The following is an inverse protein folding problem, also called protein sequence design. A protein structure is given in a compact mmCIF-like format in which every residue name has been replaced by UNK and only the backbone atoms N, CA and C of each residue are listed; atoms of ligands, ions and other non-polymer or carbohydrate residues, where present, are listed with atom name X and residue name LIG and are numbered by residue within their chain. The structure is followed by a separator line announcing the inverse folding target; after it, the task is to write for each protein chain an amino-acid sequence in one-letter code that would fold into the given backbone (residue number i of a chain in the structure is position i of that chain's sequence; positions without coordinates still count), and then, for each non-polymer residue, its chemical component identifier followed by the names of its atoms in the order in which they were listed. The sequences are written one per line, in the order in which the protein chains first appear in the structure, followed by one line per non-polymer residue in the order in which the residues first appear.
data_IF_563879483645
#
_entry.id   IF_563879483645
#
_cell.length_a   1.000
_cell.length_b   1.000
_cell.length_c   1.000
_cell.angle_alpha   90.00
_cell.angle_beta   90.00
_cell.angle_gamma   90.00
#
_symmetry.space_group_name_H-M   'P 1'
#
loop_
_entity.id
_entity.type
_entity.pdbx_description
1 polymer ?
#
# COMPACT_ATOMS: atom_id res chain seq x y z
N UNK A 1 -18.25 22.47 -6.03
CA UNK A 1 -17.42 21.05 -7.47
C UNK A 1 -16.38 20.45 -6.93
N UNK A 2 -15.65 20.95 -5.28
CA UNK A 2 -14.89 19.37 -5.06
C UNK A 2 -15.16 18.03 -4.27
N UNK A 3 -16.40 18.09 -3.85
CA UNK A 3 -16.74 17.38 -3.27
C UNK A 3 -17.32 16.05 -4.42
N UNK A 4 -17.52 16.62 -5.48
CA UNK A 4 -17.91 15.45 -6.77
C UNK A 4 -16.44 14.83 -7.48
N UNK A 5 -15.76 15.65 -7.65
CA UNK A 5 -14.30 15.03 -7.70
C UNK A 5 -13.76 13.96 -6.78
N UNK A 6 -13.70 13.90 -5.14
CA UNK A 6 -13.40 13.76 -4.45
C UNK A 6 -14.58 12.04 -4.53
N UNK A 7 -15.83 11.86 -5.10
CA UNK A 7 -16.46 10.93 -5.46
C UNK A 7 -16.34 9.91 -6.50
N UNK A 8 -15.67 10.88 -7.42
CA UNK A 8 -14.94 10.21 -8.37
C UNK A 8 -13.96 9.15 -8.27
N UNK A 9 -13.25 9.23 -7.25
CA UNK A 9 -12.01 8.35 -6.70
C UNK A 9 -12.68 7.52 -5.94
N UNK A 10 -13.81 6.72 -6.44
CA UNK A 10 -13.70 5.45 -6.07
C UNK A 10 -12.72 3.90 -6.55
N UNK A 11 -11.66 4.07 -6.47
CA UNK A 11 -10.73 3.81 -7.13
C UNK A 11 -10.92 2.34 -6.24
N UNK A 12 -11.27 1.38 -6.50
CA UNK A 12 -11.31 0.06 -5.89
C UNK A 12 -9.99 -0.56 -6.32
N UNK A 13 -9.40 -1.87 -5.56
CA UNK A 13 -8.77 -2.52 -5.99
C UNK A 13 -8.62 -3.08 -7.35
N UNK A 14 -9.63 -3.46 -8.01
CA UNK A 14 -10.35 -4.08 -9.12
C UNK A 14 -9.98 -3.24 -10.22
N UNK A 15 -10.15 -1.44 -10.41
CA UNK A 15 -10.25 -0.53 -11.01
C UNK A 15 -9.07 -0.57 -11.07
N UNK A 16 -7.82 -0.37 -9.99
CA UNK A 16 -6.26 -0.23 -10.41
C UNK A 16 -6.08 -1.47 -11.29
N UNK A 17 -6.16 -3.18 -10.78
CA UNK A 17 -5.94 -4.02 -11.79
C UNK A 17 -5.93 -3.43 -12.91
N UNK A 18 -7.45 -3.20 -13.27
CA UNK A 18 -7.91 -3.63 -14.82
C UNK A 18 -7.38 -2.37 -15.64
N UNK A 19 -6.88 -0.87 -14.95
CA UNK A 19 -6.02 -0.13 -15.44
C UNK A 19 -4.81 -0.47 -15.90
N UNK A 20 -4.14 -0.94 -15.01
CA UNK A 20 -2.83 -1.25 -15.24
C UNK A 20 -2.62 -2.47 -16.43
N UNK A 21 -4.03 -3.15 -16.24
CA UNK A 21 -3.19 -4.20 -17.12
C UNK A 21 -2.14 -5.37 -16.80
N UNK A 22 -2.07 -5.34 -14.93
CA UNK A 22 -0.99 -5.93 -14.57
C UNK A 22 -1.47 -6.55 -13.31
N UNK A 23 -0.97 -7.89 -12.92
CA UNK A 23 -1.21 -8.35 -11.68
C UNK A 23 -1.32 -7.94 -10.37
N UNK A 24 -1.87 -7.78 -9.29
CA UNK A 24 -1.84 -7.45 -8.25
C UNK A 24 -0.70 -8.03 -7.28
N UNK A 25 0.39 -6.97 -7.03
CA UNK A 25 1.46 -7.31 -6.34
C UNK A 25 1.35 -6.76 -5.01
N UNK A 26 0.65 -6.27 -4.36
CA UNK A 26 0.19 -5.85 -2.79
C UNK A 26 -0.39 -4.44 -3.05
N UNK A 27 -1.25 -4.29 -1.51
CA UNK A 27 -1.85 -2.97 -1.29
C UNK A 27 -0.74 -2.51 0.10
N UNK A 28 -0.68 -1.79 0.01
CA UNK A 28 0.28 -1.06 1.42
C UNK A 28 -0.91 0.16 2.03
N UNK A 29 -1.69 -0.06 2.99
CA UNK A 29 -2.29 0.73 3.31
C UNK A 29 -1.87 1.92 4.25
N UNK A 30 -3.21 3.12 4.46
CA UNK A 30 -2.30 4.13 5.25
C UNK A 30 -1.87 4.18 6.57
N UNK A 31 -1.09 4.66 6.95
CA UNK A 31 -0.01 4.68 8.15
C UNK A 31 0.01 6.68 8.73
N UNK A 32 -0.21 6.06 9.42
CA UNK A 32 0.06 7.50 10.37
C UNK A 32 1.46 7.98 10.83
N UNK A 33 2.30 6.72 10.75
CA UNK A 33 4.01 6.91 10.91
C UNK A 33 4.73 7.43 10.02
N UNK A 34 4.04 7.14 8.84
CA UNK A 34 4.37 7.03 7.67
C UNK A 34 5.09 8.86 7.16
N UNK A 35 4.41 10.05 7.41
CA UNK A 35 4.65 11.13 7.13
C UNK A 35 5.57 11.70 8.04
N UNK A 36 5.48 10.97 9.64
CA UNK A 36 6.67 11.68 10.45
C UNK A 36 8.03 10.98 10.38
N UNK A 37 7.70 9.11 9.76
CA UNK A 37 9.20 8.76 9.38
C UNK A 37 9.76 9.39 8.13
N UNK A 38 9.26 9.69 7.02
CA UNK A 38 9.49 10.64 6.42
C UNK A 38 10.51 11.87 6.33
N UNK A 39 9.85 12.41 7.57
CA UNK A 39 10.35 13.80 7.88
C UNK A 39 11.29 13.56 8.64
N UNK A 40 11.48 12.85 9.72
CA UNK A 40 12.96 12.35 10.21
C UNK A 40 13.78 11.57 9.32
N UNK A 41 13.85 10.87 7.91
CA UNK A 41 14.57 10.66 7.13
C UNK A 41 14.85 8.99 7.49
N UNK A 42 13.86 8.44 7.90
CA UNK A 42 13.74 7.11 8.82
C UNK A 42 13.04 6.36 8.08
N UNK A 43 13.55 5.01 7.76
CA UNK A 43 12.14 4.02 7.03
C UNK A 43 11.19 3.45 7.76
N UNK A 44 10.06 3.52 7.13
CA UNK A 44 8.70 2.99 8.32
C UNK A 44 9.09 1.79 8.44
N UNK A 45 10.19 0.92 7.67
CA UNK A 45 9.92 -0.48 8.62
C UNK A 45 10.45 -0.97 9.49
N UNK A 46 11.39 0.09 10.44
CA UNK A 46 11.53 0.33 11.37
C UNK A 46 10.85 1.48 12.48
N UNK A 47 9.20 1.67 11.74
CA UNK A 47 8.89 2.16 13.10
C UNK A 47 8.11 1.05 13.65
N UNK A 48 7.27 1.68 14.68
CA UNK A 48 6.54 0.79 15.26
C UNK A 48 4.74 -0.02 14.78
N UNK A 49 4.91 1.00 13.49
CA UNK A 49 3.74 0.54 12.41
C UNK A 49 3.59 -0.64 11.91
N UNK A 50 3.16 -1.80 12.46
CA UNK A 50 3.05 -2.74 11.75
C UNK A 50 2.56 -3.01 10.28
N UNK A 51 1.60 -2.17 9.86
CA UNK A 51 0.73 -2.72 8.90
C UNK A 51 1.40 -2.19 7.49
N UNK A 52 1.52 -1.29 7.15
CA UNK A 52 2.24 -0.84 5.70
C UNK A 52 3.80 -1.25 6.16
N UNK A 53 4.18 -1.54 7.10
CA UNK A 53 5.84 -2.02 6.96
C UNK A 53 5.56 -3.73 6.67
N UNK A 54 4.39 -4.14 7.03
CA UNK A 54 4.25 -5.72 6.75
C UNK A 54 3.98 -5.47 4.94
N UNK A 55 2.72 -4.82 4.72
CA UNK A 55 2.89 -4.61 3.58
C UNK A 55 3.79 -4.60 2.20
N UNK A 56 4.91 -3.73 2.52
CA UNK A 56 6.21 -4.02 1.70
C UNK A 56 7.22 -4.92 2.01
N UNK A 57 7.35 -5.65 3.23
CA UNK A 57 7.95 -6.34 2.98
C UNK A 57 7.28 -7.92 2.21
N UNK A 58 6.01 -8.34 2.47
CA UNK A 58 4.94 -9.09 1.11
C UNK A 58 5.44 -8.67 0.42
N UNK A 59 5.46 -7.14 -0.57
CA UNK A 59 5.66 -6.82 -1.90
C UNK A 59 7.28 -7.39 -2.29
N UNK A 60 8.24 -6.93 -1.30
CA UNK A 60 9.22 -7.12 -1.64
C UNK A 60 9.61 -8.59 -1.74
N UNK A 61 9.49 -9.52 -0.83
CA UNK A 61 9.23 -11.06 -1.22
C UNK A 61 8.78 -11.29 -2.41
N UNK A 62 7.15 -10.66 -2.72
CA UNK A 62 7.07 -11.76 -3.95
C UNK A 62 7.72 -11.00 -5.13
N UNK A 63 8.24 -9.84 -5.47
CA UNK A 63 9.45 -9.31 -6.28
C UNK A 63 10.98 -10.07 -6.14
N UNK A 64 10.69 -10.91 -5.63
CA UNK A 64 11.60 -11.59 -5.32
C UNK A 64 11.07 -13.62 -5.95
N UNK A 65 9.97 -13.45 -6.14
CA UNK A 65 9.46 -14.72 -6.78
C UNK A 65 9.04 -15.81 -5.26
N UNK A 66 9.11 -14.99 -4.38
CA UNK A 66 8.48 -15.41 -3.24
C UNK A 66 6.75 -15.69 -3.27
N UNK A 67 6.60 -16.62 -2.71
CA UNK A 67 4.92 -16.99 -2.92
C UNK A 67 4.04 -16.17 -1.34
N UNK A 68 4.16 -15.13 -0.69
CA UNK A 68 3.69 -14.73 0.61
C UNK A 68 1.97 -14.35 -0.01
N UNK A 69 1.42 -14.26 0.73
CA UNK A 69 0.05 -13.89 0.74
C UNK A 69 -0.21 -12.24 1.06
N UNK A 70 -1.11 -12.05 0.05
CA UNK A 70 -1.51 -10.77 0.31
C UNK A 70 -1.95 -9.88 1.48
N UNK A 71 -1.36 -9.03 2.36
CA UNK A 71 -1.35 -8.21 3.66
C UNK A 71 -3.35 -8.22 3.99
N UNK A 72 -4.26 -9.29 4.64
CA UNK A 72 -5.47 -8.20 4.86
C UNK A 72 -5.36 -6.99 5.40
N UNK A 73 -6.09 -6.33 4.60
CA UNK A 73 -6.58 -5.21 5.49
C UNK A 73 -7.98 -4.78 6.39
N UNK A 74 -7.54 -4.42 7.44
CA UNK A 74 -8.98 -4.63 8.53
C UNK A 74 -9.51 -3.76 8.15
#
# INVERSE_FOLDING_TARGET
MRKKLLRQLHATIDDAIDKAGLPLLGVVPEDDALPLCMNRGVPILLADGQSAATAYRNIAKRLQGERVPLLRIR
#
